data_IF_224650591887
#
_entry.id   IF_224650591887
#
_cell.length_a   1.000
_cell.length_b   1.000
_cell.length_c   1.000
_cell.angle_alpha   90.00
_cell.angle_beta   90.00
_cell.angle_gamma   90.00
#
_symmetry.space_group_name_H-M   'P 1'
#
loop_
_entity.id
_entity.type
_entity.pdbx_description
1 polymer ?
#
# COMPACT_ATOMS: atom_id res chain seq x y z
N UNK A 1 -3.32 -2.40 -14.67
CA UNK A 1 -3.84 -3.67 -15.88
C UNK A 1 -3.32 -3.05 -17.34
N UNK A 2 -3.00 -3.57 -18.42
CA UNK A 2 -2.97 -3.17 -19.79
C UNK A 2 -3.97 -3.66 -20.73
N UNK A 3 -4.20 -3.26 -21.33
CA UNK A 3 -5.45 -3.87 -22.63
C UNK A 3 -5.57 -3.00 -23.86
N UNK A 4 -5.45 -3.82 -24.97
CA UNK A 4 -5.30 -2.86 -26.08
C UNK A 4 -3.76 -1.85 -26.33
N UNK A 5 -2.98 -1.75 -25.82
CA UNK A 5 -2.23 -0.42 -25.27
C UNK A 5 -2.88 0.34 -24.54
N UNK A 6 -4.04 0.71 -23.65
CA UNK A 6 -4.63 1.67 -22.89
C UNK A 6 -3.70 0.71 -21.25
N UNK A 7 -2.74 1.75 -20.73
CA UNK A 7 -2.39 1.37 -19.04
C UNK A 7 -3.68 1.84 -18.03
N UNK A 8 -4.38 0.95 -17.11
CA UNK A 8 -4.86 1.63 -15.87
C UNK A 8 -3.83 1.14 -15.29
N UNK A 9 -3.35 2.32 -14.37
CA UNK A 9 -2.61 1.86 -13.10
C UNK A 9 -3.37 3.21 -12.01
N UNK A 10 -3.59 2.57 -10.60
CA UNK A 10 -4.80 2.93 -9.67
C UNK A 10 -4.42 2.18 -8.50
N UNK A 11 -4.83 2.81 -7.72
CA UNK A 11 -4.53 2.08 -6.33
C UNK A 11 -5.87 3.34 -5.37
N UNK A 12 -6.62 1.89 -4.98
CA UNK A 12 -7.62 2.42 -3.99
C UNK A 12 -8.07 1.25 -2.94
N UNK A 13 -8.87 1.65 -1.96
CA UNK A 13 -8.95 0.64 -0.44
C UNK A 13 -10.86 0.81 -0.84
N UNK A 14 -11.00 -0.53 -0.42
CA UNK A 14 -12.02 -1.24 -0.64
C UNK A 14 -12.78 -1.56 0.98
N UNK A 15 -14.38 -1.60 0.66
CA UNK A 15 -14.59 -2.09 1.95
C UNK A 15 -15.13 -3.54 1.55
N UNK A 16 -14.85 -4.29 2.16
CA UNK A 16 -15.02 -5.85 1.94
C UNK A 16 -16.68 -5.57 2.66
N UNK A 17 -17.13 -4.91 3.74
CA UNK A 17 -18.62 -5.25 3.69
C UNK A 17 -19.43 -4.19 2.85
N UNK A 18 -19.13 -4.29 1.60
CA UNK A 18 -20.08 -3.67 0.44
C UNK A 18 -21.33 -4.15 0.03
N UNK A 19 -22.35 -3.71 0.05
CA UNK A 19 -23.69 -4.39 -0.66
C UNK A 19 -24.39 -3.63 -1.62
N UNK A 20 -24.46 -2.32 -1.82
CA UNK A 20 -24.72 -1.26 -2.81
C UNK A 20 -24.55 -1.63 -3.86
N UNK A 21 -22.61 -1.20 -4.23
CA UNK A 21 -21.83 -1.10 -5.32
C UNK A 21 -20.70 -2.47 -5.38
N UNK A 22 -21.54 -2.88 -6.52
CA UNK A 22 -20.82 -3.92 -7.19
C UNK A 22 -19.46 -3.77 -7.79
N UNK A 23 -18.41 -4.65 -7.90
CA UNK A 23 -17.10 -4.07 -8.40
C UNK A 23 -17.41 -3.91 -10.25
N UNK A 24 -18.68 -4.45 -10.71
CA UNK A 24 -18.84 -3.98 -12.02
C UNK A 24 -19.63 -2.56 -12.38
N UNK A 25 -20.09 -2.11 -10.93
CA UNK A 25 -20.73 -0.63 -11.55
C UNK A 25 -19.82 0.06 -11.19
N UNK A 26 -18.66 -0.05 -9.91
CA UNK A 26 -17.38 0.58 -9.71
C UNK A 26 -16.57 0.67 -10.83
N UNK A 27 -16.52 -0.58 -11.53
CA UNK A 27 -15.65 -0.59 -12.90
C UNK A 27 -16.31 0.02 -14.26
N UNK A 28 -17.50 0.00 -14.35
CA UNK A 28 -18.32 0.87 -15.67
C UNK A 28 -17.97 2.08 -15.19
N UNK A 29 -18.22 2.72 -14.00
CA UNK A 29 -18.19 4.16 -13.75
C UNK A 29 -16.27 4.70 -13.86
N UNK A 30 -15.61 3.96 -13.36
CA UNK A 30 -14.04 4.19 -13.66
C UNK A 30 -13.48 4.24 -14.99
N UNK A 31 -14.17 3.53 -15.85
CA UNK A 31 -14.56 3.13 -17.52
C UNK A 31 -14.76 4.34 -18.43
N UNK A 32 -15.72 5.29 -17.61
CA UNK A 32 -16.32 6.02 -18.19
C UNK A 32 -15.79 7.35 -17.92
N UNK A 33 -15.82 7.36 -16.39
CA UNK A 33 -14.52 8.85 -16.04
C UNK A 33 -12.99 8.27 -16.57
N UNK A 34 -12.59 7.66 -17.03
CA UNK A 34 -11.28 7.32 -17.96
C UNK A 34 -10.99 7.43 -19.37
N UNK A 35 -12.58 7.56 -20.04
CA UNK A 35 -12.57 7.13 -21.55
C UNK A 35 -11.97 5.88 -22.13
N UNK A 36 -12.45 4.83 -20.72
CA UNK A 36 -11.43 3.41 -21.16
C UNK A 36 -12.90 2.39 -21.90
N UNK A 37 -12.33 1.36 -22.43
CA UNK A 37 -12.92 0.55 -23.23
C UNK A 37 -13.44 0.04 -22.27
N UNK A 38 -14.83 0.45 -22.12
CA UNK A 38 -15.87 -0.46 -20.81
C UNK A 38 -15.74 -2.22 -21.33
N UNK A 39 -15.78 -2.20 -22.45
CA UNK A 39 -16.07 -3.71 -22.70
C UNK A 39 -15.05 -4.89 -22.30
N UNK A 40 -13.88 -3.96 -22.50
CA UNK A 40 -12.86 -4.64 -22.16
C UNK A 40 -11.99 -4.50 -20.76
N UNK A 41 -12.72 -3.13 -20.55
CA UNK A 41 -11.71 -2.88 -18.93
C UNK A 41 -12.68 -3.84 -17.59
N UNK A 42 -13.60 -3.38 -18.06
CA UNK A 42 -14.84 -3.97 -16.73
C UNK A 42 -15.03 -5.10 -16.36
N UNK A 43 -14.86 -6.29 -17.30
CA UNK A 43 -14.56 -7.51 -16.49
C UNK A 43 -13.06 -7.96 -16.00
N UNK A 44 -12.17 -7.24 -16.30
CA UNK A 44 -10.60 -7.13 -15.93
C UNK A 44 -10.47 -6.55 -14.68
N UNK A 45 -11.30 -5.85 -14.46
CA UNK A 45 -11.38 -4.89 -12.78
C UNK A 45 -12.55 -5.10 -12.17
N UNK A 46 -13.35 -5.59 -12.34
CA UNK A 46 -14.16 -6.66 -11.18
C UNK A 46 -13.63 -7.75 -11.04
N UNK A 47 -12.98 -8.44 -11.57
CA UNK A 47 -12.03 -9.74 -11.58
C UNK A 47 -10.80 -9.59 -10.40
N UNK A 48 -10.60 -8.47 -10.96
CA UNK A 48 -9.34 -8.35 -10.06
C UNK A 48 -9.53 -7.42 -8.66
N UNK A 49 -10.67 -6.66 -8.52
CA UNK A 49 -10.95 -6.67 -7.38
C UNK A 49 -11.56 -7.78 -6.70
N UNK A 50 -12.48 -8.95 -7.21
CA UNK A 50 -13.01 -9.94 -6.47
C UNK A 50 -11.69 -10.99 -5.86
N UNK A 51 -11.28 -11.10 -6.88
CA UNK A 51 -9.74 -11.90 -6.68
C UNK A 51 -8.81 -11.01 -5.06
N UNK A 52 -8.54 -9.96 -5.40
CA UNK A 52 -8.27 -9.23 -3.82
C UNK A 52 -8.70 -9.22 -2.68
N UNK A 53 -9.96 -9.05 -3.03
CA UNK A 53 -11.21 -9.38 -2.20
C UNK A 53 -10.96 -10.50 -1.18
N UNK A 54 -11.16 -12.23 -2.03
CA UNK A 54 -11.20 -13.33 -1.39
C UNK A 54 -9.87 -13.55 -1.08
N UNK A 55 -8.97 -12.86 -1.52
CA UNK A 55 -7.45 -13.16 -0.92
C UNK A 55 -7.17 -12.27 -0.08
N UNK A 56 -7.90 -11.55 0.41
CA UNK A 56 -7.60 -10.69 1.91
C UNK A 56 -8.33 -11.26 3.08
N UNK A 57 -7.00 -11.44 3.92
CA UNK A 57 -7.22 -12.46 5.27
C UNK A 57 -7.86 -11.02 6.18
N UNK A 58 -8.87 -11.26 7.10
CA UNK A 58 -9.53 -10.54 8.41
C UNK A 58 -8.56 -11.42 9.67
N UNK A 59 -7.25 -11.39 9.72
CA UNK A 59 -6.65 -11.80 10.97
C UNK A 59 -6.30 -10.73 11.97
N UNK A 60 -7.64 -10.57 12.69
CA UNK A 60 -7.62 -9.98 14.28
C UNK A 60 -6.49 -10.63 15.03
N UNK A 61 -5.75 -9.67 15.19
CA UNK A 61 -4.23 -10.55 16.30
C UNK A 61 -5.07 -10.03 17.58
N UNK A 62 -4.84 -11.05 18.36
CA UNK A 62 -5.92 -11.16 19.80
C UNK A 62 -4.86 -10.91 20.85
N UNK A 63 -4.17 -10.73 20.51
CA UNK A 63 -3.05 -10.05 21.83
C UNK A 63 -2.76 -8.75 21.43
N UNK A 64 -2.87 -8.09 22.64
CA UNK A 64 -2.88 -6.78 23.32
C UNK A 64 -0.74 -6.64 23.59
N UNK A 65 -0.22 -6.99 22.96
CA UNK A 65 1.21 -6.86 23.13
C UNK A 65 1.79 -6.28 22.01
N UNK A 66 2.98 -6.22 22.44
CA UNK A 66 3.80 -4.79 20.98
C UNK A 66 4.16 -5.52 19.80
N UNK A 67 3.24 -4.68 18.31
CA UNK A 67 3.17 -5.78 17.53
C UNK A 67 3.85 -4.57 16.74
N UNK A 68 4.56 -4.04 16.95
CA UNK A 68 5.30 -3.03 16.03
C UNK A 68 5.93 -3.56 15.15
N UNK A 69 5.85 -3.06 13.68
CA UNK A 69 6.56 -3.22 12.56
C UNK A 69 7.61 -1.89 11.53
N UNK A 70 7.75 -2.26 10.92
CA UNK A 70 8.63 -0.78 10.15
C UNK A 70 7.43 -0.84 9.05
N UNK A 71 6.92 -0.30 9.04
CA UNK A 71 6.29 0.66 7.31
C UNK A 71 7.39 1.39 6.67
N UNK A 72 7.15 0.80 5.19
CA UNK A 72 8.01 1.85 4.02
C UNK A 72 7.70 2.09 3.24
N UNK A 73 7.12 3.78 2.88
CA UNK A 73 6.84 4.41 1.94
C UNK A 73 7.66 4.37 0.67
N UNK A 74 6.97 4.00 -0.49
CA UNK A 74 8.09 4.32 -2.05
C UNK A 74 6.81 4.59 -2.61
N UNK A 75 6.24 6.25 -2.97
CA UNK A 75 5.28 5.78 -3.81
C UNK A 75 5.65 7.10 -4.95
N UNK A 76 5.13 7.34 -5.78
CA UNK A 76 5.29 8.04 -6.84
C UNK A 76 4.07 8.39 -7.69
N UNK A 77 3.85 10.19 -7.71
CA UNK A 77 2.56 10.04 -8.33
C UNK A 77 3.44 11.50 -9.36
N UNK A 78 2.63 12.31 -10.31
CA UNK A 78 3.26 12.50 -11.37
C UNK A 78 4.78 12.45 -11.48
N UNK A 79 5.50 13.56 -11.24
CA UNK A 79 7.05 13.68 -10.94
C UNK A 79 7.74 13.74 -9.53
N UNK A 80 6.51 13.50 -8.52
CA UNK A 80 7.29 13.52 -7.57
C UNK A 80 7.45 12.21 -6.71
N UNK A 81 8.30 11.86 -5.84
CA UNK A 81 9.11 10.73 -5.78
C UNK A 81 9.15 11.22 -3.70
N UNK A 82 8.02 10.08 -3.18
CA UNK A 82 7.74 9.89 -1.57
C UNK A 82 8.43 8.85 -0.92
N UNK A 83 9.59 9.22 -0.22
CA UNK A 83 9.90 7.79 0.55
C UNK A 83 10.67 8.13 1.72
N UNK A 84 9.63 6.78 2.83
CA UNK A 84 9.60 7.26 4.12
C UNK A 84 9.83 5.94 5.07
N UNK A 85 9.68 5.96 5.96
CA UNK A 85 9.98 4.42 6.69
C UNK A 85 9.32 5.11 8.30
N UNK A 86 8.71 4.34 9.11
CA UNK A 86 8.35 4.40 10.47
C UNK A 86 8.07 3.67 10.78
N UNK A 87 8.05 3.04 12.27
CA UNK A 87 7.09 2.04 13.19
C UNK A 87 5.91 2.48 13.35
N UNK A 88 4.88 1.16 13.30
CA UNK A 88 3.15 0.82 13.32
C UNK A 88 2.85 -0.48 14.01
N UNK A 89 2.10 0.42 14.88
CA UNK A 89 1.84 -0.84 15.96
C UNK A 89 0.51 -0.96 15.56
N UNK A 90 0.52 -2.61 14.94
CA UNK A 90 -0.42 -3.52 14.59
C UNK A 90 -1.93 -3.92 15.60
N UNK A 91 -1.50 -4.05 16.48
CA UNK A 91 -2.52 -3.86 17.55
C UNK A 91 -3.34 -3.04 17.97
N UNK A 92 -2.99 -1.60 17.79
CA UNK A 92 -3.66 -0.76 18.81
C UNK A 92 -5.24 -0.15 17.10
N UNK A 93 -6.19 -0.28 18.12
CA UNK A 93 -7.24 -0.16 16.95
C UNK A 93 -7.41 1.35 16.21
N UNK A 94 -7.14 1.94 17.47
CA UNK A 94 -6.99 3.65 16.94
C UNK A 94 -6.14 4.12 15.68
N UNK A 95 -5.42 3.17 15.87
CA UNK A 95 -4.25 3.41 14.14
C UNK A 95 -5.12 3.43 12.87
N UNK A 96 -5.35 4.69 12.75
CA UNK A 96 -5.80 4.60 10.73
C UNK A 96 -4.85 5.06 10.22
N UNK A 97 -4.58 4.44 8.62
CA UNK A 97 -3.82 4.59 8.03
C UNK A 97 -4.47 5.69 6.88
N UNK A 98 -5.72 5.82 7.06
CA UNK A 98 -6.43 7.09 6.19
C UNK A 98 -6.28 8.85 7.43
N UNK A 99 -6.06 8.03 8.05
CA UNK A 99 -5.71 9.33 9.33
C UNK A 99 -4.51 9.88 8.91
N UNK A 100 -3.45 8.81 9.30
CA UNK A 100 -2.34 9.07 9.41
C UNK A 100 -1.88 9.66 7.83
N UNK A 101 -1.95 8.97 6.77
CA UNK A 101 -2.02 9.52 5.47
C UNK A 101 -2.36 11.00 4.55
N UNK A 102 -3.42 11.40 5.58
CA UNK A 102 -3.90 13.29 5.50
C UNK A 102 -3.08 14.02 6.18
N UNK A 103 -2.72 13.62 7.46
CA UNK A 103 -1.86 14.16 7.91
C UNK A 103 -0.33 13.83 7.53
N UNK A 104 0.40 13.28 7.42
CA UNK A 104 1.45 13.22 6.30
C UNK A 104 1.87 13.81 5.09
N UNK A 105 0.37 13.80 4.66
CA UNK A 105 0.53 14.95 3.09
C UNK A 105 0.24 16.17 3.35
N UNK A 106 -0.45 16.48 4.49
CA UNK A 106 -0.79 18.17 4.39
C UNK A 106 0.31 18.24 5.32
N UNK A 107 1.38 18.00 6.28
CA UNK A 107 2.73 18.65 6.69
C UNK A 107 3.63 18.67 6.12
N UNK A 108 3.64 17.58 4.54
CA UNK A 108 4.79 17.58 3.45
C UNK A 108 4.23 18.08 1.92
N UNK A 109 2.84 19.25 2.27
CA UNK A 109 2.32 19.93 0.75
C UNK A 109 2.13 18.88 0.06
N UNK A 110 1.40 17.97 0.69
CA UNK A 110 1.32 16.95 -0.87
C UNK A 110 -0.18 16.53 -0.89
N UNK A 111 -0.66 16.63 -2.35
CA UNK A 111 -2.54 16.73 -1.97
C UNK A 111 -2.73 15.57 -3.30
N UNK A 112 -4.05 15.76 -3.67
CA UNK A 112 -4.32 14.67 -4.29
C UNK A 112 -4.48 13.30 -3.98
N UNK A 113 -3.92 12.07 -5.21
CA UNK A 113 -3.40 10.69 -5.11
C UNK A 113 -3.17 10.41 -3.80
N UNK A 114 -1.91 11.18 -3.58
CA UNK A 114 -0.31 10.87 -2.35
C UNK A 114 -1.65 10.54 -1.40
N UNK A 115 -2.55 10.57 -0.63
CA UNK A 115 -3.39 10.51 0.34
C UNK A 115 -3.78 9.06 0.10
N UNK A 116 -4.41 8.53 -1.38
CA UNK A 116 -4.71 7.62 -1.03
C UNK A 116 -4.11 6.65 -1.56
N UNK A 117 -2.99 6.74 -1.44
CA UNK A 117 -1.78 6.14 -2.30
C UNK A 117 -0.76 5.54 -1.12
N UNK A 118 -0.70 6.34 -0.12
CA UNK A 118 -0.27 6.41 1.22
C UNK A 118 -0.90 5.44 1.94
N UNK A 119 -2.34 5.51 2.62
CA UNK A 119 -3.31 4.98 2.79
C UNK A 119 -3.21 3.32 2.56
N UNK A 120 -3.61 3.22 1.07
CA UNK A 120 -3.70 1.65 0.46
C UNK A 120 -1.62 1.55 0.35
N UNK A 121 -0.32 1.96 0.63
CA UNK A 121 0.68 1.03 0.97
C UNK A 121 0.55 1.08 1.96
N UNK A 122 0.11 1.59 3.25
CA UNK A 122 0.20 1.29 4.46
C UNK A 122 -0.87 0.01 4.87
N UNK A 123 -1.98 -0.16 4.26
CA UNK A 123 -2.87 -1.35 3.90
C UNK A 123 -1.84 -2.39 3.44
N UNK A 124 -1.62 -2.12 2.68
CA UNK A 124 -0.87 -3.42 1.94
C UNK A 124 0.37 -4.12 2.42
N UNK A 125 0.94 -3.24 3.46
CA UNK A 125 2.04 -3.82 4.14
C UNK A 125 1.95 -4.46 5.95
N UNK A 126 0.57 -3.79 6.03
CA UNK A 126 0.01 -3.90 6.81
C UNK A 126 -1.25 -5.68 6.77
N UNK A 127 -1.61 -5.55 5.77
CA UNK A 127 -2.22 -7.14 5.56
C UNK A 127 -1.36 -8.52 5.48
N UNK A 128 -0.14 -7.88 4.78
CA UNK A 128 1.16 -8.81 4.59
C UNK A 128 1.89 -9.14 5.59
N UNK A 129 1.89 -7.88 6.70
CA UNK A 129 2.81 -8.15 8.10
C UNK A 129 1.36 -9.24 8.88
N UNK A 130 0.24 -8.81 9.29
CA UNK A 130 -0.92 -10.13 9.76
C UNK A 130 -0.62 -11.41 9.48
N UNK A 131 -0.19 -11.57 8.19
CA UNK A 131 -0.25 -13.00 7.30
C UNK A 131 1.02 -13.48 7.99
N UNK A 132 2.07 -12.93 8.11
CA UNK A 132 3.61 -13.45 8.21
C UNK A 132 4.47 -12.71 9.56
N UNK A 133 3.51 -12.35 10.61
CA UNK A 133 4.38 -11.82 11.45
C UNK A 133 4.17 -13.00 12.75
N UNK A 134 3.37 -14.21 12.97
CA UNK A 134 3.43 -15.45 13.45
C UNK A 134 4.31 -16.13 12.92
N UNK A 135 5.00 -15.50 11.85
CA UNK A 135 6.40 -16.71 11.55
C UNK A 135 7.98 -16.14 11.71
N UNK A 136 7.60 -14.58 11.46
CA UNK A 136 8.41 -13.58 12.22
C UNK A 136 9.75 -14.11 13.39
N UNK A 137 10.81 -14.35 12.69
CA UNK A 137 11.81 -15.42 13.66
C UNK A 137 12.14 -14.13 15.29
N UNK A 138 11.59 -12.58 14.79
CA UNK A 138 12.20 -11.76 15.54
C UNK A 138 11.45 -10.38 15.95
N UNK A 139 10.59 -10.55 16.86
CA UNK A 139 9.58 -9.22 16.78
C UNK A 139 10.68 -7.87 17.29
N UNK A 140 10.02 -6.73 16.89
CA UNK A 140 10.75 -5.53 17.22
C UNK A 140 11.06 -5.44 19.08
N UNK A 141 12.43 -4.84 19.47
CA UNK A 141 12.25 -4.59 20.22
C UNK A 141 11.63 -3.61 21.24
N UNK A 142 11.51 -3.70 22.83
CA UNK A 142 10.64 -2.89 23.34
C UNK A 142 11.19 -1.60 23.12
N UNK A 143 10.69 -0.25 22.72
CA UNK A 143 10.46 1.27 23.96
C UNK A 143 11.48 1.17 24.93
N UNK A 144 12.61 1.14 25.10
CA UNK A 144 13.30 1.22 26.73
C UNK A 144 13.23 2.60 26.85
N UNK A 145 13.85 3.50 25.55
CA UNK A 145 14.26 4.43 25.46
C UNK A 145 13.26 5.64 24.33
N UNK A 146 12.11 6.59 24.68
CA UNK A 146 12.14 7.55 23.84
C UNK A 146 12.27 8.33 22.95
N UNK A 147 13.59 8.41 22.86
CA UNK A 147 14.75 9.04 21.38
C UNK A 147 15.41 8.19 20.97
N UNK A 148 14.95 8.30 19.34
CA UNK A 148 16.02 7.58 18.48
C UNK A 148 17.44 8.21 18.43
N UNK A 149 18.24 7.37 18.50
CA UNK A 149 20.05 8.12 17.55
C UNK A 149 19.87 9.04 16.71
N UNK A 150 20.55 9.93 16.69
CA UNK A 150 20.45 10.69 15.40
C UNK A 150 21.15 10.43 14.34
N UNK A 151 21.98 9.25 14.38
CA UNK A 151 22.07 8.03 12.82
C UNK A 151 20.63 7.66 12.48
N UNK A 152 19.59 7.11 13.27
CA UNK A 152 18.37 6.73 12.44
C UNK A 152 17.51 7.48 13.01
N UNK A 153 17.59 8.38 13.51
CA UNK A 153 16.44 9.89 13.04
C UNK A 153 16.75 10.17 11.69
N UNK A 154 17.68 10.19 10.86
CA UNK A 154 17.84 10.93 9.53
C UNK A 154 17.15 9.81 8.60
N UNK A 155 17.35 8.65 8.61
CA UNK A 155 16.78 7.35 8.01
C UNK A 155 15.06 7.34 8.19
N UNK A 156 14.77 7.85 8.95
CA UNK A 156 13.24 7.92 9.15
C UNK A 156 12.31 9.36 9.37
N UNK A 157 12.78 9.90 8.51
CA UNK A 157 12.29 11.51 7.79
C UNK A 157 12.08 11.26 6.53
N UNK A 158 10.56 11.32 6.37
CA UNK A 158 10.17 11.78 4.48
C UNK A 158 11.26 12.24 4.05
N UNK A 159 11.34 11.79 2.61
CA UNK A 159 12.20 12.15 1.63
C UNK A 159 11.38 12.25 0.91
N UNK A 160 11.02 13.53 0.03
CA UNK A 160 10.54 13.97 -1.19
C UNK A 160 11.72 14.84 -2.00
N UNK A 161 11.34 13.77 -3.46
CA UNK A 161 12.36 14.10 -4.73
C UNK A 161 11.57 14.90 -5.73
N UNK A 162 11.40 15.26 -6.50
CA UNK A 162 11.26 15.82 -8.01
C UNK A 162 12.32 14.71 -8.99
N UNK A 163 11.52 14.15 -10.15
CA UNK A 163 12.25 13.01 -11.06
C UNK A 163 12.10 13.52 -12.49
N UNK A 164 12.66 13.29 -12.97
CA UNK A 164 12.90 13.39 -13.97
C UNK A 164 12.03 12.46 -14.84
N UNK A 165 10.75 12.31 -16.19
CA UNK A 165 10.14 11.33 -16.33
C UNK A 165 11.15 10.35 -16.71
N UNK A 166 12.29 10.01 -17.50
CA UNK A 166 12.98 8.94 -17.28
C UNK A 166 13.57 8.29 -16.22
N UNK A 167 13.90 8.85 -15.01
CA UNK A 167 14.17 8.50 -13.77
C UNK A 167 13.21 7.59 -12.79
N UNK A 168 11.38 8.66 -13.27
CA UNK A 168 10.38 8.13 -12.70
C UNK A 168 9.84 6.89 -13.20
N UNK A 169 10.54 6.76 -14.47
CA UNK A 169 10.09 5.36 -15.34
C UNK A 169 10.94 4.48 -14.85
N UNK A 170 12.45 4.57 -14.92
CA UNK A 170 13.16 3.49 -14.34
C UNK A 170 12.82 3.21 -12.57
N UNK A 171 12.47 4.02 -11.85
CA UNK A 171 12.08 4.45 -10.38
C UNK A 171 10.95 3.02 -10.46
N UNK A 172 10.10 3.33 -11.16
CA UNK A 172 8.31 2.51 -11.38
C UNK A 172 8.53 0.93 -11.92
N UNK A 173 9.58 1.17 -12.87
CA UNK A 173 10.26 -0.69 -13.24
C UNK A 173 10.94 -1.27 -12.57
N UNK A 174 11.76 -0.56 -11.69
CA UNK A 174 12.61 -1.60 -10.84
C UNK A 174 11.53 -1.83 -9.14
N UNK A 175 10.43 -1.01 -8.65
CA UNK A 175 9.83 -1.56 -8.22
C UNK A 175 8.84 -2.16 -8.50
N UNK A 176 7.84 -2.39 -9.80
CA UNK A 176 7.03 -3.22 -10.25
C UNK A 176 8.11 -4.63 -10.36
N UNK A 177 9.24 -4.71 -10.12
CA UNK A 177 10.30 -6.27 -10.47
C UNK A 177 10.25 -6.41 -8.71
N UNK A 178 10.58 -5.62 -7.76
CA UNK A 178 10.41 -5.78 -6.62
C UNK A 178 9.25 -6.47 -5.84
N UNK A 179 8.24 -5.83 -6.33
CA UNK A 179 6.66 -6.23 -5.67
C UNK A 179 6.48 -7.69 -6.51
N UNK A 180 7.22 -8.08 -8.07
CA UNK A 180 6.39 -9.20 -8.38
C UNK A 180 7.87 -9.97 -7.99
N UNK A 181 8.57 -10.26 -7.04
CA UNK A 181 9.68 -10.82 -6.60
C UNK A 181 9.26 -11.01 -4.96
N UNK A 182 8.42 -10.32 -4.46
CA UNK A 182 8.05 -10.42 -2.61
C UNK A 182 6.53 -11.60 -3.42
N UNK A 183 5.75 -11.07 -4.08
CA UNK A 183 5.03 -11.96 -4.24
C UNK A 183 5.04 -13.29 -4.52
N UNK A 184 6.14 -13.54 -5.44
CA UNK A 184 6.65 -14.76 -5.34
C UNK A 184 7.32 -15.87 -4.38
N UNK A 185 8.46 -15.01 -3.53
CA UNK A 185 8.61 -15.63 -2.28
C UNK A 185 7.21 -15.28 -1.11
N UNK A 186 5.96 -14.68 -1.12
CA UNK A 186 5.00 -14.71 -0.24
C UNK A 186 4.28 -16.38 -0.86
N UNK A 187 4.34 -16.49 -2.05
CA UNK A 187 3.85 -17.52 -2.16
C UNK A 187 4.73 -19.35 -2.23
N UNK A 188 5.34 -19.14 -2.48
CA UNK A 188 6.65 -20.26 -2.10
C UNK A 188 6.90 -20.50 -0.57
N UNK A 189 6.75 -19.59 0.56
CA UNK A 189 6.56 -19.95 1.48
C UNK A 189 5.44 -20.91 2.17
N UNK A 190 4.28 -21.34 1.61
CA UNK A 190 2.94 -21.73 2.01
C UNK A 190 3.59 -23.03 2.04
N UNK A 191 4.42 -23.86 1.44
CA UNK A 191 4.49 -25.18 1.01
C UNK A 191 6.03 -25.79 1.74
N UNK A 192 6.04 -26.05 2.55
CA UNK A 192 6.64 -26.79 3.48
C UNK A 192 6.03 -27.10 4.96
#
# INVERSE_FOLDING_TARGET
MEIEGQKLRDTFTWNKNEQLITPEMFAEILCDDLDLNTLAFVPAIAQAIRQQLESHHNDVLEDNTDQRITIKLNIHVGNVSLVDQFEWDMSDKQNSPEEFARILASELGLGGEFVTAIAYSIRGQLSWHHKTFSYSETPMPTVDIATRTNHDAEQYCPFLETLTDAEMDKKIRDQDRNTRRIRRLANTGSAW
#
